data_IF_102728632376
#
_entry.id   IF_102728632376
#
_cell.length_a   1.000
_cell.length_b   1.000
_cell.length_c   1.000
_cell.angle_alpha   90.00
_cell.angle_beta   90.00
_cell.angle_gamma   90.00
#
_symmetry.space_group_name_H-M   'P 1'
#
loop_
_entity.id
_entity.type
_entity.pdbx_description
1 polymer ?
#
# COMPACT_ATOMS: atom_id res chain seq x y z
N UNK A 1 36.53 -3.92 7.66
CA UNK A 1 35.72 -5.05 7.75
C UNK A 1 34.88 -4.49 9.21
N UNK A 2 34.14 -3.84 8.94
CA UNK A 2 33.16 -3.10 10.18
C UNK A 2 31.56 -3.94 10.03
N UNK A 3 31.44 -4.66 10.64
CA UNK A 3 30.33 -5.63 10.81
C UNK A 3 29.42 -4.75 11.71
N UNK A 4 29.23 -3.92 10.96
CA UNK A 4 27.88 -2.91 11.83
C UNK A 4 26.69 -3.96 12.15
N UNK A 5 26.11 -4.79 13.51
CA UNK A 5 25.14 -4.68 14.04
C UNK A 5 23.78 -4.57 13.48
N UNK A 6 23.44 -4.67 12.82
CA UNK A 6 21.86 -4.39 12.50
C UNK A 6 20.79 -4.03 13.55
N UNK A 7 20.38 -3.01 13.91
CA UNK A 7 19.66 -2.98 15.22
C UNK A 7 18.53 -4.22 15.42
N UNK A 8 18.61 -5.01 16.56
CA UNK A 8 17.69 -5.96 16.49
C UNK A 8 15.89 -5.88 15.93
N UNK A 9 15.34 -4.31 15.91
CA UNK A 9 14.20 -4.21 15.35
C UNK A 9 13.87 -4.48 13.71
N UNK A 10 15.01 -4.17 13.06
CA UNK A 10 15.57 -4.37 11.69
C UNK A 10 15.10 -5.92 11.39
N UNK A 11 16.08 -6.64 12.60
CA UNK A 11 15.91 -8.18 11.98
C UNK A 11 14.78 -8.42 12.25
N UNK A 12 14.20 -8.35 13.03
CA UNK A 12 12.49 -8.56 13.36
C UNK A 12 11.60 -7.72 12.22
N UNK A 13 11.61 -6.80 11.08
CA UNK A 13 10.49 -6.81 10.78
C UNK A 13 11.19 -7.58 9.03
N UNK A 14 12.53 -7.69 8.87
CA UNK A 14 13.10 -8.34 7.75
C UNK A 14 12.48 -10.12 7.81
N UNK A 15 12.33 -10.37 8.97
CA UNK A 15 11.89 -11.70 8.88
C UNK A 15 10.78 -11.88 8.91
N UNK A 16 9.83 -11.05 9.95
CA UNK A 16 8.08 -11.17 9.66
C UNK A 16 7.82 -10.57 7.69
N UNK A 17 8.56 -10.05 7.39
CA UNK A 17 8.57 -10.03 5.55
C UNK A 17 8.40 -10.55 4.87
N UNK A 18 9.85 -11.88 5.54
CA UNK A 18 9.73 -13.25 4.68
C UNK A 18 8.46 -14.16 5.02
N UNK A 19 8.80 -13.93 6.30
CA UNK A 19 7.26 -15.06 6.96
C UNK A 19 6.06 -14.77 6.31
N UNK A 20 6.01 -13.66 5.90
CA UNK A 20 4.38 -12.78 5.20
C UNK A 20 4.18 -13.30 3.84
N UNK A 21 5.50 -13.25 3.40
CA UNK A 21 5.64 -13.54 1.89
C UNK A 21 5.32 -15.10 1.47
N UNK A 22 5.85 -15.85 2.50
CA UNK A 22 5.63 -17.29 2.56
C UNK A 22 4.44 -17.64 2.61
N UNK A 23 3.96 -17.20 3.72
CA UNK A 23 2.25 -17.89 4.52
C UNK A 23 1.24 -16.88 3.29
N UNK A 24 1.33 -15.84 2.83
CA UNK A 24 0.44 -15.41 1.71
C UNK A 24 0.54 -16.15 0.41
N UNK A 25 1.69 -16.97 0.02
CA UNK A 25 1.49 -17.80 -1.11
C UNK A 25 1.22 -19.31 -0.86
N UNK A 26 1.49 -20.12 0.37
CA UNK A 26 0.76 -20.55 1.20
C UNK A 26 -0.52 -20.84 1.30
N UNK A 27 -1.09 -19.40 1.45
CA UNK A 27 -2.34 -19.30 1.33
C UNK A 27 -3.10 -17.82 1.14
N UNK A 28 -3.31 -18.06 -0.60
CA UNK A 28 -3.56 -17.27 -1.40
C UNK A 28 -4.58 -16.32 -0.79
N UNK A 29 -4.43 -15.08 -0.35
CA UNK A 29 -5.45 -14.07 0.27
C UNK A 29 -6.30 -14.03 -1.05
N UNK A 30 -7.92 -13.55 -0.60
CA UNK A 30 -8.82 -12.66 -1.31
C UNK A 30 -8.67 -11.40 -1.54
N UNK A 31 -7.81 -10.89 -2.23
CA UNK A 31 -7.92 -9.25 -1.99
C UNK A 31 -8.93 -8.29 -2.96
N UNK A 32 -10.00 -8.07 -2.51
CA UNK A 32 -11.25 -6.82 -2.98
C UNK A 32 -10.26 -5.76 -3.35
N UNK A 33 -10.75 -5.20 -4.21
CA UNK A 33 -10.37 -4.00 -4.96
C UNK A 33 -11.10 -3.30 -6.18
N UNK A 34 -11.33 -2.32 -5.29
CA UNK A 34 -12.15 -1.22 -6.15
C UNK A 34 -11.37 -0.44 -6.47
N UNK A 35 -10.95 -0.48 -7.72
CA UNK A 35 -9.61 0.69 -8.19
C UNK A 35 -9.89 1.24 -9.14
N UNK A 36 -9.13 2.41 -9.79
CA UNK A 36 -9.24 3.24 -11.15
C UNK A 36 -9.12 2.39 -12.04
N UNK A 37 -10.17 2.36 -13.12
CA UNK A 37 -9.95 2.03 -14.62
C UNK A 37 -8.77 1.87 -15.29
N UNK A 38 -7.56 3.18 -15.30
CA UNK A 38 -6.75 3.28 -15.46
C UNK A 38 -5.95 2.06 -15.28
N UNK A 39 -5.70 0.82 -14.22
CA UNK A 39 -4.95 0.69 -13.38
C UNK A 39 -5.10 -0.91 -13.02
N UNK A 40 -6.74 -1.06 -13.20
CA UNK A 40 -7.47 -2.51 -13.16
C UNK A 40 -6.79 -3.78 -13.11
N UNK A 41 -6.18 -3.77 -14.68
CA UNK A 41 -5.66 -4.99 -14.83
C UNK A 41 -3.96 -5.34 -14.62
N UNK A 42 -3.57 -4.11 -14.70
CA UNK A 42 -2.03 -4.00 -13.83
C UNK A 42 -1.99 -4.83 -12.60
N UNK A 43 -3.00 -3.94 -11.77
CA UNK A 43 -3.12 -3.94 -10.19
C UNK A 43 -3.57 -5.55 -9.99
N UNK A 44 -4.84 -6.34 -10.84
CA UNK A 44 -5.21 -7.82 -10.59
C UNK A 44 -3.27 -8.35 -10.76
N UNK A 45 -2.84 -8.35 -11.87
CA UNK A 45 -1.95 -8.78 -12.28
C UNK A 45 -0.71 -8.97 -11.57
N UNK A 46 -0.49 -8.00 -10.58
CA UNK A 46 0.85 -7.66 -9.65
C UNK A 46 0.49 -8.55 -8.42
N UNK A 47 -1.30 -8.89 -8.15
CA UNK A 47 -1.14 -9.49 -7.30
C UNK A 47 -1.45 -11.11 -7.22
N UNK A 48 -1.81 -11.35 -8.57
CA UNK A 48 -1.23 -12.52 -9.06
C UNK A 48 0.17 -13.38 -9.04
N UNK A 49 0.62 -12.15 -9.73
CA UNK A 49 2.46 -12.60 -9.28
C UNK A 49 2.66 -12.54 -8.27
N UNK A 50 2.44 -12.05 -7.55
CA UNK A 50 2.61 -12.03 -5.99
C UNK A 50 2.04 -13.11 -5.03
N UNK A 51 1.08 -13.78 -5.79
CA UNK A 51 0.54 -14.95 -5.25
C UNK A 51 -0.76 -15.14 -4.37
N UNK A 52 -1.42 -13.90 -4.49
CA UNK A 52 -2.90 -13.59 -3.35
C UNK A 52 -3.81 -13.97 -5.43
N UNK A 53 -5.20 -13.42 -4.48
CA UNK A 53 -6.16 -14.11 -5.14
C UNK A 53 -7.19 -12.48 -5.18
N UNK A 54 -6.95 -11.77 -6.92
CA UNK A 54 -7.75 -10.37 -6.78
C UNK A 54 -8.74 -10.52 -7.14
N UNK A 55 -9.99 -9.56 -7.15
CA UNK A 55 -11.19 -9.40 -7.41
C UNK A 55 -11.38 -8.04 -7.73
N UNK A 56 -12.41 -7.84 -8.53
CA UNK A 56 -12.11 -6.43 -8.86
C UNK A 56 -13.78 -6.44 -9.06
N UNK A 57 -14.61 -5.94 -7.86
CA UNK A 57 -16.10 -6.34 -7.42
C UNK A 57 -16.24 -4.78 -6.82
N UNK A 58 -17.17 -3.99 -7.82
CA UNK A 58 -16.72 -2.53 -7.88
C UNK A 58 -18.34 -2.06 -8.28
N UNK A 59 -19.40 -3.33 -8.05
CA UNK A 59 -20.53 -2.91 -8.08
C UNK A 59 -21.44 -2.80 -7.10
N UNK A 60 -22.46 -1.80 -6.71
CA UNK A 60 -23.66 -1.91 -5.79
C UNK A 60 -23.60 -2.75 -5.84
N UNK A 61 -24.39 -3.25 -4.20
CA UNK A 61 -25.35 -4.57 -3.44
C UNK A 61 -24.17 -5.84 -4.18
N UNK A 62 -23.08 -5.70 -4.71
CA UNK A 62 -22.34 -6.73 -4.83
C UNK A 62 -20.81 -6.35 -3.80
N UNK A 63 -20.66 -5.16 -3.97
CA UNK A 63 -19.20 -4.92 -3.16
C UNK A 63 -18.95 -4.71 -1.40
N UNK A 64 -20.19 -4.26 -0.27
CA UNK A 64 -20.27 -4.58 0.45
C UNK A 64 -20.93 -6.17 1.20
N UNK A 65 -20.99 -7.22 0.35
CA UNK A 65 -21.09 -8.70 0.57
C UNK A 65 -19.74 -9.33 -0.09
N UNK A 66 -18.90 -8.85 -1.09
CA UNK A 66 -17.83 -9.08 -1.33
C UNK A 66 -16.75 -8.77 -0.13
N UNK A 67 -16.48 -7.89 0.29
CA UNK A 67 -15.41 -7.04 1.34
C UNK A 67 -15.88 -7.78 2.27
N UNK A 68 -17.08 -8.87 2.72
CA UNK A 68 -17.33 -8.96 3.99
C UNK A 68 -16.52 -10.60 4.08
N UNK A 69 -16.45 -11.30 2.34
CA UNK A 69 -15.65 -12.61 2.71
C UNK A 69 -13.93 -12.13 2.24
N UNK A 70 -13.71 -10.95 1.84
CA UNK A 70 -12.60 -10.88 1.52
C UNK A 70 -11.63 -10.87 2.66
N UNK A 71 -10.42 -11.19 2.31
CA UNK A 71 -9.17 -11.39 3.34
C UNK A 71 -8.13 -10.15 3.38
N UNK A 72 -8.42 -9.02 2.59
CA UNK A 72 -8.17 -7.61 2.64
C UNK A 72 -8.69 -6.65 1.34
N UNK A 73 -9.29 -5.78 1.56
CA UNK A 73 -10.20 -4.83 0.64
C UNK A 73 -8.98 -3.07 0.31
N UNK A 74 -9.06 -2.76 -1.07
CA UNK A 74 -8.55 -2.03 -1.10
C UNK A 74 -9.61 -0.97 -1.96
N UNK A 75 -9.91 -0.15 -1.08
CA UNK A 75 -10.08 1.63 -1.96
C UNK A 75 -9.23 2.48 -2.87
N UNK A 76 -9.47 2.74 -3.57
CA UNK A 76 -8.42 3.76 -4.61
C UNK A 76 -9.19 4.53 -5.34
N UNK A 77 -8.81 5.79 -5.00
CA UNK A 77 -9.65 7.13 -5.45
C UNK A 77 -9.16 7.11 -6.97
N UNK A 78 -8.63 6.63 -7.80
CA UNK A 78 -8.19 7.37 -8.81
C UNK A 78 -9.17 8.11 -10.04
N UNK A 79 -10.18 7.20 -10.25
CA UNK A 79 -10.93 7.58 -11.20
C UNK A 79 -12.57 7.21 -10.79
N UNK A 80 -13.16 7.60 -9.55
CA UNK A 80 -14.02 7.35 -8.56
C UNK A 80 -15.83 7.81 -9.49
N UNK A 81 -16.35 7.06 -10.20
CA UNK A 81 -17.11 6.61 -11.18
C UNK A 81 -18.78 7.22 -9.92
N UNK A 82 -19.65 7.62 -10.65
CA UNK A 82 -20.98 7.19 -9.39
C UNK A 82 -20.94 6.34 -8.90
N UNK A 83 -20.84 4.84 -9.77
CA UNK A 83 -20.98 3.48 -9.17
C UNK A 83 -19.90 3.34 -8.08
N UNK A 84 -18.63 3.06 -8.35
CA UNK A 84 -17.55 2.98 -7.63
C UNK A 84 -17.85 4.03 -6.10
N UNK A 85 -17.94 4.97 -5.93
CA UNK A 85 -18.27 5.89 -5.35
C UNK A 85 -19.03 5.61 -3.94
N UNK A 86 -20.57 4.51 -4.64
CA UNK A 86 -21.44 3.95 -3.66
C UNK A 86 -20.97 2.35 -3.24
N UNK A 87 -20.50 1.91 -4.11
CA UNK A 87 -19.97 0.65 -4.24
C UNK A 87 -18.57 0.48 -2.76
N UNK A 88 -17.71 1.54 -2.83
CA UNK A 88 -16.63 2.07 -1.86
C UNK A 88 -17.40 2.35 -0.63
N UNK A 89 -18.85 2.86 -0.33
CA UNK A 89 -19.16 3.38 1.11
C UNK A 89 -19.62 1.70 1.46
N UNK A 90 -20.18 0.69 0.44
CA UNK A 90 -20.68 -0.21 1.11
C UNK A 90 -19.31 -1.80 1.19
N UNK A 91 -18.49 -1.54 0.37
CA UNK A 91 -17.88 -2.55 0.96
C UNK A 91 -16.79 -2.20 1.78
N UNK A 92 -16.73 -0.77 2.69
CA UNK A 92 -16.09 -0.15 3.75
C UNK A 92 -17.16 -0.84 4.67
N UNK A 93 -18.65 -0.47 4.45
CA UNK A 93 -19.62 -1.11 5.90
C UNK A 93 -19.29 -2.50 5.52
N UNK A 94 -19.40 -3.14 4.67
CA UNK A 94 -19.29 -4.66 4.37
C UNK A 94 -18.36 -5.41 5.84
N UNK A 95 -16.59 -5.16 5.25
CA UNK A 95 -15.74 -4.77 5.45
C UNK A 95 -15.53 -4.38 7.25
N UNK A 96 -15.78 -3.94 7.80
CA UNK A 96 -15.98 -3.51 8.86
C UNK A 96 -17.01 -4.49 9.78
N UNK A 97 -17.92 -4.77 9.20
CA UNK A 97 -19.13 -5.68 9.99
C UNK A 97 -18.31 -7.03 10.11
N UNK A 98 -17.44 -7.51 9.03
CA UNK A 98 -16.61 -8.46 9.04
C UNK A 98 -15.38 -8.71 9.80
N UNK A 99 -14.95 -7.55 9.92
CA UNK A 99 -13.36 -6.88 10.79
C UNK A 99 -12.16 -7.33 9.43
N UNK A 100 -12.47 -7.27 8.26
CA UNK A 100 -11.60 -7.22 7.24
C UNK A 100 -10.83 -5.85 7.14
N UNK A 101 -9.66 -6.16 7.05
CA UNK A 101 -8.34 -4.99 6.83
C UNK A 101 -9.11 -4.26 6.10
N UNK A 102 -8.82 -3.17 5.52
CA UNK A 102 -9.29 -2.41 3.92
C UNK A 102 -7.69 -0.92 4.07
N UNK A 103 -7.67 -0.62 3.13
CA UNK A 103 -6.49 -0.03 2.39
C UNK A 103 -7.45 1.33 2.13
N UNK A 104 -6.98 2.70 1.91
CA UNK A 104 -7.44 4.14 1.35
C UNK A 104 -6.24 4.16 0.78
N UNK A 105 -6.45 4.16 -0.41
CA UNK A 105 -5.46 4.97 -1.79
C UNK A 105 -6.45 5.71 -2.00
N UNK A 106 -5.93 7.46 -1.51
CA UNK A 106 -6.47 8.33 -2.20
C UNK A 106 -6.21 9.51 -3.08
N UNK A 107 -5.79 8.67 -4.31
CA UNK A 107 -5.34 9.00 -5.22
C UNK A 107 -5.78 10.52 -5.63
N UNK A 108 -5.12 11.56 -5.75
CA UNK A 108 -4.93 12.74 -6.54
C UNK A 108 -5.93 13.38 -5.77
N UNK A 109 -6.12 13.52 -4.37
CA UNK A 109 -6.96 14.39 -3.71
C UNK A 109 -6.44 15.76 -3.29
N UNK A 110 -6.94 16.44 -2.86
CA UNK A 110 -6.47 17.92 -2.72
C UNK A 110 -7.39 18.91 -3.89
N UNK A 111 -6.72 18.65 -5.14
CA UNK A 111 -7.11 19.52 -5.93
C UNK A 111 -8.30 18.94 -6.67
N UNK A 112 -8.84 18.10 -6.98
CA UNK A 112 -10.07 17.01 -7.06
C UNK A 112 -11.06 17.18 -6.48
N UNK A 113 -12.07 18.45 -6.16
CA UNK A 113 -13.48 18.00 -5.08
C UNK A 113 -14.08 16.78 -5.25
N UNK A 114 -14.54 15.87 -6.07
CA UNK A 114 -15.18 15.10 -6.10
C UNK A 114 -14.64 13.82 -5.16
N UNK A 115 -12.98 13.49 -5.53
CA UNK A 115 -12.39 12.10 -4.64
C UNK A 115 -12.06 13.25 -3.38
N UNK A 116 -11.91 14.23 -3.28
CA UNK A 116 -11.59 15.03 -1.51
C UNK A 116 -12.59 14.74 -0.62
N UNK A 117 -13.66 15.15 -0.85
CA UNK A 117 -14.68 14.67 -0.12
C UNK A 117 -14.56 13.43 -0.03
N UNK A 118 -14.58 12.57 -1.09
CA UNK A 118 -14.89 10.79 -0.86
C UNK A 118 -14.27 10.32 0.45
N UNK A 119 -12.79 11.01 -0.07
CA UNK A 119 -11.67 10.53 0.83
C UNK A 119 -11.65 11.37 2.23
N UNK A 120 -12.33 11.73 2.97
CA UNK A 120 -12.25 12.31 3.77
C UNK A 120 -13.30 12.18 4.53
N UNK A 121 -14.51 11.44 3.66
CA UNK A 121 -15.62 10.51 4.58
C UNK A 121 -15.30 9.41 4.95
N UNK A 122 -14.40 8.65 4.04
CA UNK A 122 -13.67 7.38 4.11
C UNK A 122 -12.90 7.18 5.20
N UNK A 123 -11.82 8.26 5.15
CA UNK A 123 -11.07 7.80 6.18
C UNK A 123 -11.71 8.01 8.04
N UNK A 124 -13.15 8.59 8.24
CA UNK A 124 -13.56 8.27 9.47
C UNK A 124 -14.14 7.17 9.64
N UNK A 125 -14.10 6.46 8.36
CA UNK A 125 -14.20 4.83 9.10
C UNK A 125 -13.01 4.16 9.34
N UNK A 126 -11.98 4.71 9.53
CA UNK A 126 -10.71 3.94 10.21
C UNK A 126 -10.24 2.92 9.47
N UNK A 127 -9.61 3.25 7.95
CA UNK A 127 -9.26 2.35 7.74
C UNK A 127 -7.79 1.73 8.26
N UNK A 128 -7.37 -0.14 8.23
CA UNK A 128 -6.54 -0.28 8.46
C UNK A 128 -4.99 -0.09 8.12
N UNK A 129 -4.81 0.86 6.93
CA UNK A 129 -3.96 2.13 6.22
C UNK A 129 -4.24 2.44 5.73
N UNK A 130 -3.70 3.71 5.12
CA UNK A 130 -3.28 4.99 4.17
C UNK A 130 -2.15 5.16 3.39
N UNK A 131 -2.36 4.53 2.31
CA UNK A 131 -1.16 4.88 1.40
C UNK A 131 -1.45 6.09 0.31
N UNK A 132 -0.70 6.85 0.17
CA UNK A 132 -0.24 8.00 -0.69
C UNK A 132 0.85 8.54 -0.70
N UNK A 133 1.23 9.69 -1.70
CA UNK A 133 2.18 10.55 -1.65
C UNK A 133 2.12 11.55 -0.59
N UNK A 134 3.06 12.26 -0.87
CA UNK A 134 3.42 13.09 0.37
C UNK A 134 2.16 14.44 0.39
N UNK A 135 1.80 14.63 -0.93
CA UNK A 135 0.87 15.54 -0.80
C UNK A 135 -0.38 15.30 -0.52
N UNK A 136 -0.62 13.80 -1.35
CA UNK A 136 -2.07 13.38 -1.18
C UNK A 136 -1.96 13.03 0.69
N UNK A 137 -1.08 12.68 1.66
CA UNK A 137 -1.13 12.46 2.77
C UNK A 137 -1.28 14.44 3.24
N UNK A 138 -0.21 15.13 3.15
CA UNK A 138 -1.14 16.82 3.50
C UNK A 138 -2.50 16.89 2.79
N UNK A 139 -2.68 16.56 1.90
CA UNK A 139 -4.21 16.66 1.67
C UNK A 139 -5.25 16.84 2.14
N UNK A 140 -5.12 15.00 2.71
CA UNK A 140 -6.06 14.29 3.47
C UNK A 140 -5.90 14.25 5.10
N UNK A 141 -4.79 15.87 5.38
CA UNK A 141 -4.25 16.14 7.03
C UNK A 141 -5.67 17.62 7.05
N UNK A 142 -5.86 17.77 5.76
CA UNK A 142 -6.17 19.23 5.45
C UNK A 142 -5.33 20.08 5.46
N UNK A 143 -3.56 20.07 5.78
CA UNK A 143 -2.67 20.71 5.39
C UNK A 143 -3.48 20.99 3.94
N UNK A 144 -3.36 22.23 3.38
CA UNK A 144 -3.11 22.39 2.17
C UNK A 144 -1.75 22.49 1.46
N UNK A 145 -1.33 21.39 0.59
CA UNK A 145 -0.51 21.81 -0.34
C UNK A 145 -0.98 22.74 -1.18
N UNK A 146 -0.05 23.85 -1.78
CA UNK A 146 -0.53 24.37 -3.02
C UNK A 146 -0.28 23.69 -4.40
N UNK A 147 -0.23 22.26 -4.61
CA UNK A 147 0.56 21.51 -5.25
C UNK A 147 -0.47 21.47 -6.63
N UNK A 148 0.35 21.95 -7.92
CA UNK A 148 -0.45 21.65 -9.12
C UNK A 148 -0.03 20.34 -9.39
N UNK A 149 -0.63 19.12 -9.03
CA UNK A 149 -1.37 18.20 -10.04
C UNK A 149 -0.24 16.85 -9.25
N UNK A 150 -0.57 15.75 -9.44
CA UNK A 150 0.13 14.29 -9.18
C UNK A 150 2.15 14.50 -8.45
N UNK A 151 2.44 15.46 -9.02
CA UNK A 151 4.34 15.58 -9.07
C UNK A 151 3.95 15.85 -7.18
N UNK A 152 4.41 14.64 -6.98
CA UNK A 152 5.55 15.26 -5.59
C UNK A 152 6.31 15.78 -5.55
N UNK A 153 5.82 16.93 -5.30
CA UNK A 153 7.06 18.45 -4.96
C UNK A 153 7.51 18.47 -3.33
N UNK A 154 6.06 18.02 -2.62
CA UNK A 154 6.63 17.58 -1.19
C UNK A 154 7.74 16.16 -0.82
N UNK A 155 8.63 16.33 0.07
CA UNK A 155 9.36 15.11 0.89
C UNK A 155 8.32 13.97 1.76
N UNK A 156 8.96 12.89 1.80
CA UNK A 156 8.09 11.91 3.00
C UNK A 156 8.42 12.82 4.34
N UNK A 157 9.24 13.84 4.75
CA UNK A 157 10.03 14.12 5.43
C UNK A 157 8.92 15.26 5.72
N UNK A 158 8.51 16.72 4.82
CA UNK A 158 7.95 17.13 4.98
C UNK A 158 5.76 16.47 5.39
N UNK A 159 5.87 15.34 4.65
CA UNK A 159 4.69 14.51 5.40
C UNK A 159 4.67 13.66 6.43
N UNK A 160 5.63 13.85 7.57
CA UNK A 160 5.85 13.24 8.49
C UNK A 160 4.77 13.25 9.61
N UNK A 161 4.80 14.66 10.07
CA UNK A 161 3.70 14.91 11.34
C UNK A 161 2.27 15.10 10.83
N UNK A 162 2.07 15.21 9.49
CA UNK A 162 0.72 14.98 8.54
C UNK A 162 0.36 13.45 9.10
N UNK A 163 1.46 12.44 8.24
CA UNK A 163 1.14 11.26 8.85
C UNK A 163 0.82 10.62 10.04
N UNK A 164 1.99 10.96 10.92
CA UNK A 164 2.01 11.06 12.50
C UNK A 164 0.52 11.19 12.88
N UNK A 165 -0.29 12.77 12.40
CA UNK A 165 -1.53 13.03 13.01
C UNK A 165 -2.80 12.14 12.88
N UNK A 166 -2.80 11.32 11.29
CA UNK A 166 -3.50 10.82 10.67
C UNK A 166 -3.41 9.78 11.23
N UNK A 167 -2.86 8.87 11.50
CA UNK A 167 -2.20 7.64 12.24
C UNK A 167 -3.18 7.95 13.73
N UNK A 168 -2.58 8.77 14.37
CA UNK A 168 -2.96 8.92 15.83
C UNK A 168 -4.65 8.90 16.29
N UNK A 169 -5.22 10.00 15.32
CA UNK A 169 -6.14 10.35 14.71
C UNK A 169 -7.55 9.40 14.74
N UNK A 170 -6.81 8.41 13.71
CA UNK A 170 -7.58 7.36 13.18
C UNK A 170 -7.13 5.97 13.10
N UNK A 171 -6.43 5.57 13.67
CA UNK A 171 -5.79 4.20 14.50
C UNK A 171 -5.28 3.53 13.33
N UNK A 172 -5.10 4.02 12.03
CA UNK A 172 -4.33 3.59 11.27
C UNK A 172 -3.11 3.64 10.65
N UNK A 173 -2.54 2.71 10.09
CA UNK A 173 -1.34 2.84 9.70
C UNK A 173 -1.15 3.80 8.38
N UNK A 174 -0.04 4.57 8.38
CA UNK A 174 -0.01 5.57 7.37
C UNK A 174 1.47 5.42 6.43
N UNK A 175 1.13 5.31 5.49
CA UNK A 175 2.57 5.03 4.10
C UNK A 175 2.61 5.66 3.07
N UNK A 176 3.92 6.67 3.10
CA UNK A 176 3.96 8.12 2.59
C UNK A 176 4.73 7.15 1.65
N UNK A 177 4.83 7.08 0.34
CA UNK A 177 5.81 7.00 -1.06
C UNK A 177 6.60 7.88 -1.30
N UNK A 178 7.59 7.92 -1.74
CA UNK A 178 8.60 8.61 -1.78
C UNK A 178 10.25 8.35 -2.54
N UNK A 179 11.33 8.69 -2.22
CA UNK A 179 12.34 8.28 -2.51
C UNK A 179 12.88 7.14 -1.08
N UNK A 180 12.68 7.50 -0.26
CA UNK A 180 12.37 6.99 0.79
C UNK A 180 11.09 6.95 1.46
N UNK A 181 10.08 5.63 1.68
CA UNK A 181 9.04 5.80 1.92
C UNK A 181 9.13 5.75 3.45
N UNK A 182 7.97 6.25 4.22
CA UNK A 182 8.15 6.99 5.45
C UNK A 182 6.35 5.75 6.35
N UNK A 183 6.65 5.23 6.60
CA UNK A 183 5.17 3.94 7.48
C UNK A 183 5.53 3.96 9.17
N UNK A 184 3.95 4.72 9.31
CA UNK A 184 3.45 4.53 10.87
C UNK A 184 2.37 4.21 11.17
N UNK A 185 2.64 3.97 12.21
CA UNK A 185 1.05 3.68 13.20
C UNK A 185 1.11 5.17 14.95
N UNK A 186 2.00 5.74 14.08
CA UNK A 186 1.45 6.81 15.46
C UNK A 186 2.77 6.82 16.58
N UNK A 187 3.18 5.64 16.64
CA UNK A 187 3.87 5.23 17.83
C UNK A 187 5.44 4.59 17.30
N UNK A 188 5.57 4.25 16.01
CA UNK A 188 6.37 3.89 15.67
C UNK A 188 6.85 4.35 13.84
N UNK A 189 8.10 4.63 13.52
CA UNK A 189 8.60 4.66 12.03
C UNK A 189 9.18 3.80 11.86
N UNK A 190 8.80 3.22 10.41
CA UNK A 190 9.42 2.34 9.49
C UNK A 190 10.04 3.64 8.34
N UNK A 191 11.39 3.25 7.91
CA UNK A 191 11.71 3.63 6.34
C UNK A 191 12.40 2.79 5.96
N UNK A 192 12.07 2.86 4.56
CA UNK A 192 12.30 1.76 3.67
C UNK A 192 13.19 2.73 2.16
N UNK A 193 14.47 2.29 2.50
CA UNK A 193 15.16 3.01 1.13
C UNK A 193 15.26 2.22 -0.20
N UNK A 194 14.75 0.96 -0.24
CA UNK A 194 14.13 0.24 -1.77
C UNK A 194 13.63 0.97 -2.42
N UNK A 195 13.80 0.79 -3.67
CA UNK A 195 12.89 0.85 -4.94
C UNK A 195 13.55 1.19 -6.08
N UNK A 196 12.74 2.05 -7.24
CA UNK A 196 13.47 2.58 -8.32
C UNK A 196 12.58 3.45 -9.05
N UNK A 197 12.89 4.65 -9.69
CA UNK A 197 12.19 5.59 -9.80
C UNK A 197 11.78 4.83 -11.74
N UNK A 198 12.06 4.24 -11.79
CA UNK A 198 10.59 3.46 -13.08
C UNK A 198 9.29 3.38 -12.32
N UNK A 199 9.20 3.18 -11.10
CA UNK A 199 7.55 2.55 -10.39
C UNK A 199 7.14 3.92 -10.78
N UNK A 200 7.60 5.40 -10.88
CA UNK A 200 6.95 6.49 -11.32
C UNK A 200 6.64 6.79 -12.82
N UNK A 201 6.89 5.84 -13.40
CA UNK A 201 7.31 5.90 -15.05
C UNK A 201 6.32 4.82 -15.68
N UNK A 202 5.78 3.90 -14.81
CA UNK A 202 4.67 3.25 -15.17
C UNK A 202 3.19 3.40 -14.35
N UNK A 203 2.01 3.37 -15.41
CA UNK A 203 0.88 3.57 -14.66
C UNK A 203 0.39 2.32 -13.78
N UNK A 204 -0.14 2.58 -12.46
CA UNK A 204 -0.29 1.54 -11.87
C UNK A 204 0.76 1.32 -10.95
N UNK A 205 2.46 2.05 -10.86
CA UNK A 205 3.29 1.55 -9.82
C UNK A 205 2.99 1.64 -8.36
N UNK A 206 2.50 2.82 -8.15
CA UNK A 206 2.06 3.07 -7.17
C UNK A 206 0.41 2.61 -6.56
N UNK A 207 -0.28 2.47 -7.39
CA UNK A 207 -1.77 2.29 -7.54
C UNK A 207 -1.75 0.54 -6.98
N UNK A 208 -1.05 -0.20 -7.56
CA UNK A 208 -0.89 -1.51 -6.99
C UNK A 208 -0.25 -2.08 -5.57
N UNK A 209 0.80 -0.90 -5.08
CA UNK A 209 1.08 -1.12 -3.96
C UNK A 209 0.19 -1.28 -2.92
N UNK A 210 -1.19 -0.26 -3.10
CA UNK A 210 -1.80 -0.45 -2.29
C UNK A 210 -3.04 -1.93 -2.13
N UNK A 211 -2.97 -2.38 -3.30
CA UNK A 211 -3.25 -3.58 -3.05
C UNK A 211 -2.36 -4.67 -2.37
N UNK A 212 -1.37 -4.70 -2.95
CA UNK A 212 -0.44 -5.52 -2.25
C UNK A 212 -0.26 -5.43 -0.22
N UNK A 213 0.02 -4.27 -0.02
CA UNK A 213 -0.51 -3.55 1.00
C UNK A 213 -1.93 -4.55 1.72
N UNK A 214 -3.30 -4.03 0.86
CA UNK A 214 -4.34 -5.06 1.41
C UNK A 214 -4.45 -6.44 1.57
N UNK A 215 -3.40 -7.55 0.47
CA UNK A 215 -2.84 -8.69 0.68
C UNK A 215 -2.21 -8.73 1.85
N UNK A 216 -0.80 -8.17 2.05
CA UNK A 216 -0.31 -8.52 3.33
C UNK A 216 -0.99 -8.45 4.48
N UNK A 217 -2.11 -7.22 4.62
CA UNK A 217 -2.72 -7.31 6.07
C UNK A 217 -3.90 -7.97 6.17
N UNK A 218 -4.54 -8.74 5.00
CA UNK A 218 -5.40 -9.86 4.95
C UNK A 218 -4.66 -11.24 5.31
N UNK A 219 -3.26 -11.28 5.15
CA UNK A 219 -2.24 -12.49 5.72
C UNK A 219 -1.88 -12.59 7.08
N UNK A 220 -1.41 -10.76 7.55
CA UNK A 220 -1.53 -10.78 9.00
C UNK A 220 -2.04 -10.89 9.84
N UNK A 221 -3.62 -10.62 9.45
CA UNK A 221 -4.91 -11.03 10.35
C UNK A 221 -4.80 -12.45 10.85
N UNK A 222 -4.52 -13.44 9.98
CA UNK A 222 -4.73 -14.74 10.04
C UNK A 222 -3.21 -15.15 10.93
N UNK A 223 -1.91 -14.14 11.06
CA UNK A 223 -0.77 -14.46 11.26
C UNK A 223 -0.25 -14.13 12.63
N UNK A 224 -1.15 -13.72 13.17
CA UNK A 224 -1.51 -12.43 14.39
C UNK A 224 -0.38 -11.25 14.73
N UNK A 225 0.06 -11.18 13.07
CA UNK A 225 1.02 -9.63 12.87
C UNK A 225 0.50 -8.52 12.70
N UNK A 226 1.15 -7.63 13.58
CA UNK A 226 0.42 -5.95 13.56
C UNK A 226 0.70 -5.07 12.27
N UNK A 227 -0.78 -4.73 12.40
CA UNK A 227 -0.82 -3.91 10.81
C UNK A 227 0.78 -3.14 10.61
N UNK A 228 1.68 -2.26 11.24
CA UNK A 228 2.42 -1.83 10.82
C UNK A 228 3.55 -2.54 10.22
N UNK A 229 4.11 -3.43 10.93
CA UNK A 229 4.74 -4.64 10.23
C UNK A 229 4.36 -6.12 8.80
N UNK A 230 3.18 -5.55 8.90
CA UNK A 230 2.29 -5.81 7.36
C UNK A 230 2.44 -4.93 6.92
N UNK A 231 2.40 -4.30 6.76
CA UNK A 231 2.17 -2.72 5.81
C UNK A 231 3.28 -2.37 5.54
N UNK A 232 4.70 -2.06 6.26
CA UNK A 232 5.83 -2.09 6.03
C UNK A 232 6.80 -3.47 5.05
N UNK A 233 6.31 -4.77 5.43
CA UNK A 233 6.44 -5.71 4.57
C UNK A 233 6.28 -5.66 3.34
N UNK A 234 4.84 -5.12 2.97
CA UNK A 234 4.47 -5.20 1.96
C UNK A 234 4.95 -4.29 1.36
N UNK A 235 5.45 -2.80 1.43
CA UNK A 235 6.48 -1.90 1.00
C UNK A 235 7.93 -2.68 0.52
N UNK A 236 8.61 -3.44 1.80
CA UNK A 236 10.00 -3.55 1.21
C UNK A 236 9.59 -4.96 0.08
N UNK A 237 8.68 -6.07 0.07
CA UNK A 237 8.82 -6.67 -0.81
C UNK A 237 8.26 -6.18 -2.39
N UNK A 238 7.45 -5.40 -2.12
CA UNK A 238 7.02 -4.36 -3.40
C UNK A 238 8.45 -3.88 -4.29
N UNK A 239 8.94 -3.31 -2.89
CA UNK A 239 10.31 -2.17 -3.63
C UNK A 239 11.65 -2.93 -4.16
N UNK A 240 11.79 -4.42 -2.90
CA UNK A 240 12.50 -5.03 -3.63
C UNK A 240 12.74 -5.92 -4.73
N UNK A 241 11.39 -6.06 -5.30
CA UNK A 241 10.82 -6.54 -6.60
C UNK A 241 10.94 -5.66 -7.74
N UNK A 242 10.98 -4.32 -7.26
CA UNK A 242 11.12 -2.97 -8.26
C UNK A 242 12.48 -2.59 -8.40
N UNK A 243 13.20 -2.98 -7.62
CA UNK A 243 15.09 -3.01 -7.73
C UNK A 243 15.45 -4.22 -8.94
N UNK A 244 15.34 -4.81 -8.79
CA UNK A 244 15.32 -6.25 -9.40
C UNK A 244 15.00 -6.79 -10.77
N UNK A 245 13.63 -5.56 -11.04
CA UNK A 245 13.21 -5.46 -12.47
C UNK A 245 13.68 -4.47 -13.09
N UNK A 246 14.18 -3.43 -12.50
CA UNK A 246 15.35 -1.85 -13.00
C UNK A 246 16.44 -2.32 -13.19
N UNK A 247 16.88 -3.68 -12.49
CA UNK A 247 18.21 -4.26 -12.97
C UNK A 247 18.20 -4.88 -14.17
N UNK A 248 17.03 -5.16 -15.20
CA UNK A 248 16.83 -6.04 -16.14
C UNK A 248 16.09 -5.34 -17.03
N UNK A 249 15.39 -4.14 -16.45
CA UNK A 249 14.39 -3.44 -17.64
C UNK A 249 15.27 -2.46 -18.48
N UNK A 250 15.20 -2.49 -19.73
CA UNK A 250 15.57 -1.61 -20.77
C UNK A 250 15.08 -0.43 -20.79
N UNK A 251 13.81 0.27 -20.13
CA UNK A 251 12.91 0.94 -19.90
C UNK A 251 11.65 0.92 -19.50
N UNK A 252 10.86 1.99 -19.20
CA UNK A 252 9.15 1.84 -18.98
C UNK A 252 8.69 0.53 -19.02
N UNK A 253 8.49 0.37 -20.20
CA UNK A 253 7.82 -0.57 -21.00
C UNK A 253 7.94 -1.89 -20.22
N UNK A 254 9.69 -2.19 -20.64
CA UNK A 254 10.38 -3.50 -20.18
C UNK A 254 10.21 -3.94 -18.69
N UNK A 255 10.58 -3.06 -18.25
CA UNK A 255 10.50 -2.70 -16.34
C UNK A 255 8.84 -3.45 -15.87
N UNK A 256 7.66 -2.43 -16.51
CA UNK A 256 6.16 -2.99 -16.12
C UNK A 256 6.34 -4.81 -16.24
N UNK A 257 6.77 -5.56 -17.21
CA UNK A 257 6.73 -6.85 -17.50
C UNK A 257 7.57 -7.73 -16.68
N UNK A 258 8.97 -6.88 -15.86
CA UNK A 258 10.02 -7.66 -15.51
C UNK A 258 9.25 -7.31 -13.95
N UNK A 259 8.51 -6.46 -13.51
CA UNK A 259 7.99 -6.21 -12.18
C UNK A 259 7.20 -7.29 -11.70
N UNK A 260 6.43 -7.59 -12.85
CA UNK A 260 5.81 -8.45 -12.49
C UNK A 260 6.66 -9.79 -12.61
N UNK A 261 7.62 -10.04 -12.97
CA UNK A 261 8.42 -10.97 -13.08
C UNK A 261 8.83 -11.76 -11.67
N UNK A 262 9.53 -10.32 -11.19
CA UNK A 262 10.50 -10.00 -10.04
C UNK A 262 9.57 -10.41 -8.98
N UNK A 263 7.97 -10.10 -8.68
CA UNK A 263 7.34 -10.11 -7.84
C UNK A 263 6.91 -11.64 -7.50
N UNK A 264 7.00 -12.23 -8.83
CA UNK A 264 6.81 -13.95 -8.93
C UNK A 264 7.93 -14.98 -8.13
N UNK A 265 9.06 -13.84 -8.61
CA UNK A 265 10.01 -14.86 -8.43
C UNK A 265 11.02 -13.80 -7.12
N UNK A 266 10.73 -13.32 -6.46
CA UNK A 266 11.08 -12.60 -5.06
C UNK A 266 11.17 -13.94 -4.24
N UNK A 267 12.14 -13.88 -3.13
CA UNK A 267 12.11 -15.12 -2.12
C UNK A 267 12.58 -14.56 -0.72
N UNK A 268 12.25 -15.17 0.23
CA UNK A 268 12.50 -14.88 1.43
C UNK A 268 14.21 -14.42 1.64
N UNK A 269 15.07 -14.99 0.99
CA UNK A 269 16.61 -14.88 1.14
C UNK A 269 16.34 -13.67 0.97
N UNK A 270 15.48 -12.91 -0.48
CA UNK A 270 16.35 -11.75 -1.85
C UNK A 270 15.63 -10.58 -0.40
N UNK A 271 14.63 -10.78 0.47
CA UNK A 271 14.14 -9.91 1.31
C UNK A 271 15.28 -9.10 2.35
N UNK A 272 16.24 -10.59 2.84
CA UNK A 272 17.18 -10.85 3.68
C UNK A 272 18.55 -9.65 3.41
N UNK A 273 18.78 -10.26 1.78
CA UNK A 273 19.52 -9.90 1.74
C UNK A 273 19.70 -8.08 0.74
N UNK A 274 18.86 -7.90 0.50
CA UNK A 274 18.46 -6.46 -0.21
C UNK A 274 17.67 -4.83 0.58
N UNK A 275 17.11 -5.52 1.82
CA UNK A 275 16.37 -4.45 2.92
C UNK A 275 17.16 -3.41 3.31
N UNK A 276 16.91 -2.30 2.82
CA UNK A 276 17.25 -1.22 3.50
C UNK A 276 16.19 -0.64 4.53
N UNK A 277 16.05 -1.03 5.48
CA UNK A 277 15.13 -0.19 6.64
C UNK A 277 15.43 0.09 7.77
N UNK A 278 15.12 0.88 8.32
CA UNK A 278 15.20 1.70 9.96
C UNK A 278 14.15 1.84 10.42
N UNK A 279 13.59 1.44 11.55
CA UNK A 279 12.81 1.51 12.40
C UNK A 279 13.17 1.95 13.87
N UNK A 280 12.36 2.78 14.30
CA UNK A 280 12.49 4.07 15.69
C UNK A 280 11.62 3.95 16.29
N UNK A 281 10.89 3.61 17.61
CA UNK A 281 9.77 4.23 18.48
C UNK A 281 9.89 5.57 18.15
N UNK A 282 8.71 5.97 18.67
CA UNK A 282 8.52 7.62 18.80
C UNK A 282 8.68 8.28 20.45
#
# INVERSE_FOLDING_TARGET
MSDRLRPESESTLVASAAELLSALRESPPLTHCITNTVVTGFTANVLLALGAAPAMVDIVDEAGLFAGVASGVLINLGTPTPEQRAASLEAVAGAAAAGTPWVLDPVAIGSLPVRTALAHSLVTSRPAAIRGNASEILALAGLTAGGRGVDATDTTDAASDAALALAARHGSVVAVSGPIDLITDGRRVVRIANGDELLTRVTGGGCALGAVMAAFLGTARTAEIDPLTAVASASLVYTIAAERAAARASGPGSFAVELLDALAAVEPQDIAAAARVEERAL
#
